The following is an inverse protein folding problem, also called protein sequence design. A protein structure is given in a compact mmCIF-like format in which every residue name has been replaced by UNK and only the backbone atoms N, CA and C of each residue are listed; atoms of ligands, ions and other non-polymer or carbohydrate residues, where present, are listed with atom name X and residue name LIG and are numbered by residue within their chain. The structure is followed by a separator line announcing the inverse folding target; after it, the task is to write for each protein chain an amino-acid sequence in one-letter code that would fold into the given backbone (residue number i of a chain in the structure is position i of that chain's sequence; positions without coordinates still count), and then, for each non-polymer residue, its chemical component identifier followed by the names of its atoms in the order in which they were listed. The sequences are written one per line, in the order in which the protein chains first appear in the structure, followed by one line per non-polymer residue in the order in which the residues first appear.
data_IF_352956839401
#
_entry.id   IF_352956839401
#
_cell.length_a   1.000
_cell.length_b   1.000
_cell.length_c   1.000
_cell.angle_alpha   90.00
_cell.angle_beta   90.00
_cell.angle_gamma   90.00
#
_symmetry.space_group_name_H-M   'P 1'
#
loop_
_entity.id
_entity.type
_entity.pdbx_description
1 polymer ?
#
# COMPACT_ATOMS: atom_id res chain seq x y z
N UNK A 1 -23.28 -20.46 -40.59
CA UNK A 1 -22.76 -19.93 -39.20
C UNK A 1 -24.09 -19.69 -38.56
N UNK A 2 -24.52 -19.67 -37.61
CA UNK A 2 -25.74 -19.47 -36.68
C UNK A 2 -25.42 -18.28 -35.68
N UNK A 3 -26.81 -17.87 -35.17
CA UNK A 3 -26.71 -16.10 -34.46
C UNK A 3 -25.71 -17.04 -33.54
N UNK A 4 -25.74 -18.13 -32.36
CA UNK A 4 -25.57 -18.64 -31.36
C UNK A 4 -23.29 -18.50 -31.68
N UNK A 5 -22.83 -18.90 -32.71
CA UNK A 5 -21.61 -18.71 -32.98
C UNK A 5 -21.50 -17.11 -33.15
N UNK A 6 -22.25 -16.24 -33.93
CA UNK A 6 -22.17 -15.14 -34.45
C UNK A 6 -21.70 -14.34 -32.55
N UNK A 7 -22.59 -14.58 -31.61
CA UNK A 7 -22.48 -14.01 -30.15
C UNK A 7 -21.22 -14.39 -29.65
N UNK A 8 -20.91 -15.97 -30.02
CA UNK A 8 -19.22 -16.16 -29.33
C UNK A 8 -18.48 -15.84 -29.36
N UNK A 9 -18.15 -15.76 -30.92
CA UNK A 9 -17.11 -14.88 -31.38
C UNK A 9 -17.00 -13.28 -31.18
N UNK A 10 -18.66 -12.17 -31.31
CA UNK A 10 -18.20 -11.28 -30.53
C UNK A 10 -17.58 -10.97 -29.39
N UNK A 11 -17.96 -11.94 -28.19
CA UNK A 11 -17.86 -12.31 -26.99
C UNK A 11 -16.52 -11.99 -27.24
N UNK A 12 -15.83 -13.02 -27.28
CA UNK A 12 -14.35 -13.43 -27.27
C UNK A 12 -13.54 -12.09 -27.96
N UNK A 13 -13.99 -11.39 -29.25
CA UNK A 13 -13.36 -10.03 -29.68
C UNK A 13 -13.57 -9.24 -28.47
N UNK A 14 -14.34 -8.91 -27.95
CA UNK A 14 -14.59 -8.40 -26.89
C UNK A 14 -13.37 -8.44 -25.46
N UNK A 15 -13.71 -9.61 -25.17
CA UNK A 15 -12.98 -9.86 -24.16
C UNK A 15 -11.34 -9.76 -24.53
N UNK A 16 -11.39 -10.47 -26.01
CA UNK A 16 -9.74 -10.40 -26.02
C UNK A 16 -9.06 -8.82 -26.68
N UNK A 17 -10.21 -7.99 -27.14
CA UNK A 17 -9.65 -6.87 -26.98
C UNK A 17 -9.63 -5.90 -25.44
N UNK A 18 -10.39 -6.23 -24.73
CA UNK A 18 -10.10 -5.77 -22.83
C UNK A 18 -8.92 -6.78 -22.65
N UNK A 19 -8.66 -7.59 -22.23
CA UNK A 19 -7.16 -7.86 -22.04
C UNK A 19 -6.37 -7.92 -22.68
N UNK A 20 -6.11 -7.23 -23.72
CA UNK A 20 -5.20 -6.64 -24.78
C UNK A 20 -5.12 -5.41 -24.58
N UNK A 21 -5.91 -4.43 -24.13
CA UNK A 21 -5.86 -3.03 -23.64
C UNK A 21 -5.52 -2.92 -22.40
N UNK A 22 -5.89 -3.79 -21.54
CA UNK A 22 -5.50 -4.07 -20.00
C UNK A 22 -4.01 -4.66 -20.10
N UNK A 23 -3.20 -5.10 -20.67
CA UNK A 23 -1.94 -5.76 -20.96
C UNK A 23 -1.40 -4.24 -21.35
N UNK A 24 -1.13 -3.49 -22.53
CA UNK A 24 -1.11 -2.58 -22.90
C UNK A 24 -0.90 -1.33 -21.94
N UNK A 25 -1.69 -1.40 -21.26
CA UNK A 25 -1.98 0.08 -19.87
C UNK A 25 -1.32 -0.75 -19.01
N UNK A 26 -0.94 -1.68 -18.84
CA UNK A 26 -0.16 -2.41 -17.70
C UNK A 26 1.21 -2.21 -17.70
N UNK A 27 2.09 -2.40 -19.11
CA UNK A 27 2.97 -2.04 -19.65
C UNK A 27 3.69 -0.71 -19.67
N UNK A 28 2.99 0.08 -20.29
CA UNK A 28 2.90 1.50 -19.73
C UNK A 28 2.89 1.68 -18.53
N UNK A 29 2.04 1.61 -17.46
CA UNK A 29 2.46 1.72 -16.44
C UNK A 29 3.29 1.53 -15.06
N UNK A 30 4.32 0.51 -16.14
CA UNK A 30 5.45 -0.43 -15.70
C UNK A 30 6.41 0.63 -15.91
N UNK A 31 6.61 1.13 -17.31
CA UNK A 31 7.39 1.79 -17.67
C UNK A 31 7.84 3.17 -16.89
N UNK A 32 6.55 3.62 -16.92
CA UNK A 32 6.13 4.82 -16.05
C UNK A 32 6.71 4.83 -14.40
N UNK A 33 6.75 3.81 -14.01
CA UNK A 33 7.35 3.39 -12.73
C UNK A 33 8.48 3.25 -12.41
N UNK A 34 9.66 2.71 -13.54
CA UNK A 34 10.72 2.37 -13.53
C UNK A 34 11.57 3.49 -13.08
N UNK A 35 12.78 2.79 -11.98
CA UNK A 35 13.74 4.26 -11.58
C UNK A 35 14.62 3.60 -12.46
N UNK A 36 15.32 4.55 -13.49
CA UNK A 36 16.30 4.37 -14.60
C UNK A 36 17.58 4.29 -13.97
N UNK A 37 18.44 5.10 -13.23
CA UNK A 37 19.44 5.26 -12.56
C UNK A 37 19.72 3.98 -12.19
N UNK A 38 21.14 3.40 -12.05
CA UNK A 38 21.73 2.30 -11.83
C UNK A 38 21.85 2.27 -10.28
N UNK A 39 21.97 3.73 -9.84
CA UNK A 39 22.28 3.78 -8.13
C UNK A 39 20.77 4.26 -7.69
N UNK A 40 19.78 4.35 -8.49
CA UNK A 40 17.87 4.39 -7.97
C UNK A 40 17.69 3.66 -6.53
N UNK A 41 16.74 4.22 -5.95
CA UNK A 41 16.16 3.40 -4.93
C UNK A 41 14.49 2.87 -5.47
N UNK A 42 14.77 1.40 -5.44
CA UNK A 42 13.17 1.18 -5.16
C UNK A 42 13.12 0.18 -3.87
N UNK A 43 12.78 0.37 -3.07
CA UNK A 43 12.36 -0.30 -2.07
C UNK A 43 11.50 -0.51 -1.16
N UNK A 44 11.11 -1.81 -0.66
CA UNK A 44 9.97 -1.66 0.64
C UNK A 44 10.93 -1.98 1.58
N UNK A 45 10.60 -1.60 2.46
CA UNK A 45 11.14 -2.21 3.62
C UNK A 45 10.54 -2.58 4.83
N UNK A 46 10.85 -3.04 5.99
CA UNK A 46 9.80 -3.39 7.52
C UNK A 46 11.09 -3.08 8.51
N UNK A 47 10.81 -1.83 9.02
CA UNK A 47 11.58 -1.72 10.31
C UNK A 47 10.76 -1.69 11.36
N UNK A 48 11.57 -1.94 13.12
CA UNK A 48 10.49 -1.86 13.58
C UNK A 48 11.10 -0.77 14.47
N UNK A 49 9.92 0.08 14.98
CA UNK A 49 9.96 0.59 16.16
C UNK A 49 9.29 0.62 17.34
N UNK A 50 9.59 1.19 18.42
CA UNK A 50 8.64 1.31 19.38
C UNK A 50 8.12 -0.60 19.32
N UNK A 51 8.49 -2.09 19.28
CA UNK A 51 8.02 -3.34 19.27
C UNK A 51 6.86 -3.30 18.07
N UNK A 52 6.89 -2.33 17.34
CA UNK A 52 5.78 -2.59 16.07
C UNK A 52 6.64 -2.56 15.19
N UNK A 53 6.32 -3.47 13.98
CA UNK A 53 6.82 -3.48 12.70
C UNK A 53 6.38 -2.40 11.60
N UNK A 54 7.21 -1.48 11.25
CA UNK A 54 6.07 -0.45 10.49
C UNK A 54 6.83 -0.12 8.95
N UNK A 55 6.23 -0.21 8.04
CA UNK A 55 6.37 -0.22 6.53
C UNK A 55 6.68 0.62 6.04
N UNK A 56 7.49 0.64 5.31
CA UNK A 56 8.01 1.90 4.31
C UNK A 56 8.29 1.47 3.00
N UNK A 57 7.85 2.68 2.02
CA UNK A 57 8.51 2.49 0.63
C UNK A 57 9.40 3.66 0.21
N UNK A 58 10.40 3.36 -0.43
CA UNK A 58 11.98 4.00 0.01
C UNK A 58 11.83 4.35 -1.84
N UNK A 59 11.65 5.61 -2.94
CA UNK A 59 11.79 5.50 -3.84
C UNK A 59 12.36 7.06 -4.51
N UNK A 60 13.74 6.92 -5.19
CA UNK A 60 14.65 7.72 -6.02
C UNK A 60 15.22 7.42 -6.89
N UNK A 61 15.42 8.41 -8.04
CA UNK A 61 16.66 8.22 -9.43
C UNK A 61 18.25 8.06 -8.23
N UNK A 62 18.48 8.82 -7.48
CA UNK A 62 19.61 8.50 -6.75
C UNK A 62 19.60 8.59 -5.29
N UNK A 63 20.77 7.61 -4.80
CA UNK A 63 20.89 7.41 -3.44
C UNK A 63 21.22 8.64 -2.36
N UNK A 64 21.93 9.54 -3.08
CA UNK A 64 22.78 10.63 -2.49
C UNK A 64 21.54 11.87 -2.61
N UNK A 65 20.25 11.69 -3.37
CA UNK A 65 19.37 12.34 -3.44
C UNK A 65 19.09 12.97 -1.69
N UNK A 66 18.07 13.92 -1.56
CA UNK A 66 17.81 15.05 -0.24
C UNK A 66 16.42 14.16 -0.11
N UNK A 67 16.18 13.53 1.06
CA UNK A 67 14.72 13.22 1.62
C UNK A 67 13.79 13.34 2.29
N UNK A 68 12.70 13.15 1.40
CA UNK A 68 11.25 13.52 1.89
C UNK A 68 10.75 12.76 2.23
N UNK A 69 10.14 12.93 3.78
CA UNK A 69 9.28 11.76 4.49
C UNK A 69 7.71 12.21 3.92
N UNK A 70 7.37 11.30 3.45
CA UNK A 70 5.60 11.57 3.48
C UNK A 70 4.99 10.75 3.94
N UNK A 71 4.44 11.25 4.85
CA UNK A 71 3.42 10.77 5.86
C UNK A 71 1.70 11.31 5.87
N UNK A 72 1.58 10.93 5.38
CA UNK A 72 -0.35 10.18 5.14
C UNK A 72 -1.16 10.88 5.79
N UNK A 73 -2.07 11.38 5.27
CA UNK A 73 -3.09 11.98 6.01
C UNK A 73 -4.12 10.94 6.49
N UNK A 74 -5.33 11.16 6.92
CA UNK A 74 -6.13 10.20 7.46
C UNK A 74 -7.68 10.46 7.68
N UNK A 75 -7.97 9.97 9.20
CA UNK A 75 -7.16 9.40 10.11
C UNK A 75 -7.44 7.91 9.52
N UNK A 76 -5.88 7.52 9.37
CA UNK A 76 -5.99 5.43 8.92
C UNK A 76 -5.88 5.79 7.21
N UNK A 77 -5.63 6.44 6.29
CA UNK A 77 -5.44 6.15 5.41
C UNK A 77 -4.37 5.99 4.27
N UNK A 78 -4.06 5.02 3.85
CA UNK A 78 -2.54 4.73 3.38
C UNK A 78 -2.46 5.48 2.11
N UNK A 79 -1.50 6.14 1.60
CA UNK A 79 -1.62 6.68 0.43
C UNK A 79 -0.89 5.83 -1.28
N UNK A 80 0.04 4.91 -0.37
CA UNK A 80 1.08 4.22 -1.29
C UNK A 80 0.30 3.63 -2.45
N UNK A 81 -0.96 3.45 -2.12
CA UNK A 81 -1.36 2.66 -3.58
C UNK A 81 -2.06 3.68 -4.54
N UNK A 82 -1.98 5.01 -4.28
CA UNK A 82 -2.46 5.97 -5.34
C UNK A 82 -0.81 7.17 -5.63
N UNK A 83 -0.29 7.24 -4.41
CA UNK A 83 0.97 8.19 -4.38
C UNK A 83 1.65 7.92 -5.34
N UNK A 84 2.46 7.72 -5.42
CA UNK A 84 3.50 6.67 -6.51
C UNK A 84 3.26 7.83 -8.28
N UNK A 85 1.92 8.43 -8.36
CA UNK A 85 1.32 9.40 -9.38
C UNK A 85 1.51 10.69 -9.07
N UNK A 86 1.70 11.27 -7.86
CA UNK A 86 1.63 12.61 -7.30
C UNK A 86 3.36 12.87 -7.01
N UNK A 87 3.79 11.56 -6.84
CA UNK A 87 5.38 11.87 -6.35
C UNK A 87 6.27 11.44 -7.70
N UNK A 88 6.16 10.97 -8.55
CA UNK A 88 6.79 10.50 -9.72
C UNK A 88 7.85 11.97 -10.07
N UNK A 89 7.20 13.16 -10.04
CA UNK A 89 8.12 14.11 -10.81
C UNK A 89 8.97 14.67 -9.57
N UNK A 90 9.10 14.21 -8.09
CA UNK A 90 9.72 14.68 -6.98
C UNK A 90 10.95 13.57 -7.16
N UNK A 91 10.74 12.27 -7.80
CA UNK A 91 11.78 11.27 -7.48
C UNK A 91 13.08 11.63 -8.85
N UNK A 92 13.39 12.26 -9.63
CA UNK A 92 14.38 12.93 -10.26
C UNK A 92 15.06 13.88 -9.25
N UNK A 93 14.85 14.78 -8.15
CA UNK A 93 15.55 15.61 -7.11
C UNK A 93 15.29 14.88 -5.79
N UNK A 94 14.77 14.26 -5.03
CA UNK A 94 14.28 13.82 -3.90
C UNK A 94 14.13 12.13 -3.85
N UNK A 95 14.77 11.19 -2.54
CA UNK A 95 14.62 10.57 -2.52
C UNK A 95 12.84 10.54 -1.35
N UNK A 96 11.93 9.70 -2.15
CA UNK A 96 10.68 9.76 -1.56
C UNK A 96 9.98 8.78 -0.54
N UNK A 97 10.25 8.82 0.88
CA UNK A 97 9.95 7.88 1.42
C UNK A 97 8.34 7.89 2.47
N UNK A 98 7.70 6.94 1.58
CA UNK A 98 6.15 6.43 2.30
C UNK A 98 6.36 6.30 3.45
N UNK A 99 5.81 6.64 4.77
CA UNK A 99 5.90 5.73 5.60
C UNK A 99 4.62 5.38 5.94
N UNK A 100 3.93 4.19 5.86
CA UNK A 100 2.79 3.63 6.95
C UNK A 100 2.23 3.79 8.27
N UNK A 101 1.73 4.70 8.95
CA UNK A 101 1.69 5.12 9.78
C UNK A 101 1.06 3.56 10.87
N UNK A 102 1.39 3.35 12.06
CA UNK A 102 0.66 2.60 12.63
C UNK A 102 -0.50 2.23 12.54
N UNK A 103 -1.18 1.10 12.38
CA UNK A 103 -2.38 0.62 12.61
C UNK A 103 -2.97 1.22 11.05
N UNK A 104 -2.10 1.14 10.10
CA UNK A 104 -2.34 1.66 8.88
C UNK A 104 -1.74 0.59 7.89
N UNK A 105 -2.65 0.32 6.70
CA UNK A 105 -2.27 -0.32 5.37
C UNK A 105 -1.68 -1.43 6.01
N UNK A 106 -0.19 -2.03 5.02
CA UNK A 106 0.32 -3.20 5.79
C UNK A 106 0.65 -3.02 7.04
N UNK A 107 1.64 -2.00 7.73
CA UNK A 107 1.80 -1.57 8.60
C UNK A 107 0.76 -2.52 9.78
N UNK A 108 -0.68 -2.14 9.49
CA UNK A 108 -1.72 -3.31 10.40
C UNK A 108 -1.60 -4.79 10.20
N UNK A 109 -1.60 -4.71 8.72
CA UNK A 109 -1.49 -6.18 8.77
C UNK A 109 -0.53 -7.21 9.16
N UNK A 110 0.82 -6.40 9.44
CA UNK A 110 2.18 -6.86 10.32
C UNK A 110 2.17 -6.84 11.71
N UNK A 111 1.12 -6.64 12.26
CA UNK A 111 0.98 -6.39 14.09
C UNK A 111 -0.42 -6.94 13.88
N UNK A 112 -1.26 -7.06 13.22
CA UNK A 112 -2.71 -7.57 13.32
C UNK A 112 -3.08 -8.63 14.74
N UNK A 113 -2.00 -10.03 14.55
CA UNK A 113 -2.47 -10.42 16.05
C UNK A 113 -1.85 -9.82 16.92
N UNK A 114 -1.00 -9.33 17.31
CA UNK A 114 -0.70 -8.30 18.57
C UNK A 114 -1.49 -7.16 19.23
N UNK A 115 -2.25 -6.99 17.71
CA UNK A 115 -3.40 -5.93 18.08
C UNK A 115 -4.57 -6.60 18.61
N UNK A 116 -5.45 -7.34 17.79
CA UNK A 116 -6.01 -8.59 18.25
C UNK A 116 -5.76 -9.30 19.72
N UNK A 117 -4.80 -9.42 20.46
CA UNK A 117 -4.44 -9.71 21.87
C UNK A 117 -5.07 -8.58 22.84
N UNK A 118 -4.08 -7.41 22.21
CA UNK A 118 -4.60 -6.01 22.92
C UNK A 118 -5.79 -5.92 23.01
N UNK A 119 -6.36 -5.93 22.18
CA UNK A 119 -7.87 -5.56 22.26
C UNK A 119 -8.50 -6.63 23.26
N UNK A 120 -8.27 -7.74 23.53
CA UNK A 120 -9.38 -8.69 23.98
C UNK A 120 -8.72 -8.52 25.76
N UNK A 121 -7.21 -8.39 25.84
CA UNK A 121 -7.21 -8.24 26.86
C UNK A 121 -7.90 -6.53 27.79
N UNK A 122 -8.04 -5.30 26.85
CA UNK A 122 -8.51 -4.17 27.00
C UNK A 122 -9.90 -4.43 27.18
N UNK A 123 -10.47 -5.19 26.54
CA UNK A 123 -12.10 -5.63 26.50
C UNK A 123 -12.39 -6.29 28.09
N UNK A 124 -11.32 -7.32 28.51
CA UNK A 124 -11.08 -7.95 29.82
C UNK A 124 -10.98 -6.94 31.05
N UNK A 125 -10.13 -6.30 30.88
CA UNK A 125 -9.91 -5.05 31.52
C UNK A 125 -11.54 -4.15 31.96
N UNK A 126 -12.10 -3.87 30.94
CA UNK A 126 -13.07 -2.91 31.10
C UNK A 126 -14.15 -3.53 31.88
N UNK A 127 -14.32 -4.35 31.30
CA UNK A 127 -15.30 -5.35 32.31
C UNK A 127 -15.25 -6.13 33.80
N UNK A 128 -14.00 -5.93 33.87
CA UNK A 128 -13.60 -6.10 35.50
C UNK A 128 -13.77 -4.68 36.14
N UNK A 129 -13.15 -3.24 35.57
CA UNK A 129 -13.91 -2.43 36.17
C UNK A 129 -14.86 -2.21 35.98
N UNK A 130 -16.07 -2.70 35.20
CA UNK A 130 -17.37 -2.43 35.14
C UNK A 130 -18.23 -3.20 37.02
N UNK A 131 -17.58 -4.61 37.16
CA UNK A 131 -18.00 -5.60 37.79
C UNK A 131 -17.69 -4.70 39.46
N UNK A 132 -16.13 -3.79 39.38
CA UNK A 132 -15.19 -3.83 40.36
C UNK A 132 -16.83 -2.67 41.13
N UNK A 133 -17.31 -1.84 40.21
CA UNK A 133 -17.65 -0.28 40.14
C UNK A 133 -19.24 -0.81 40.65
N UNK A 134 -19.81 -2.18 40.00
CA UNK A 134 -21.20 -2.43 40.62
C UNK A 134 -21.26 -3.40 41.77
N UNK A 135 -19.98 -3.51 42.41
CA UNK A 135 -19.79 -4.63 43.61
C UNK A 135 -19.40 -3.69 44.50
N UNK A 136 -19.31 -2.79 44.37
CA UNK A 136 -19.54 -1.64 45.67
C UNK A 136 -20.52 -0.88 45.94
#
# INVERSE_FOLDING_TARGET
MNVRQALLIGILGLVGGVLLYQEYYRKKALKDYEILASDGLDEEKVIEINGIKQWLSIRGQHVNHPIILFVHGGPGSPMTPMIYKYQKYLEDEYTIVNWEQRNTGRTYFLNKAKETEIQNQLCIEQERKKIKLFTR
#
